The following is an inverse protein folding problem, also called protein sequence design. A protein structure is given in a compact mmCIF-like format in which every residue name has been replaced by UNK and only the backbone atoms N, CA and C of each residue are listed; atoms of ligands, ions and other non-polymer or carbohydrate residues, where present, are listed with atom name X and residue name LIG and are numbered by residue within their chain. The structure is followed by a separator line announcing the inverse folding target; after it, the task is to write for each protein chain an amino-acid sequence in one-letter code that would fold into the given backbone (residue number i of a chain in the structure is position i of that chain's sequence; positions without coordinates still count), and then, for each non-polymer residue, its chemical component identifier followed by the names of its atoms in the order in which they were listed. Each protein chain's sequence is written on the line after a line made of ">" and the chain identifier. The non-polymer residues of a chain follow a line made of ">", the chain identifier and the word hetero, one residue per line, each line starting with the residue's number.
data_IF_055996999652
#
_entry.id   IF_055996999652
#
_cell.length_a   1.000
_cell.length_b   1.000
_cell.length_c   1.000
_cell.angle_alpha   90.00
_cell.angle_beta   90.00
_cell.angle_gamma   90.00
#
_symmetry.space_group_name_H-M   'P 1'
#
loop_
_entity.id
_entity.type
_entity.pdbx_description
1 polymer ?
#
# COMPACT_ATOMS: atom_id res chain seq x y z
N UNK A 1 9.69 -1.01 26.24
CA UNK A 1 9.58 -1.78 24.90
C UNK A 1 8.61 -0.84 24.20
N UNK A 2 9.05 -0.08 22.87
CA UNK A 2 8.17 0.17 22.28
C UNK A 2 6.68 -0.44 21.27
N UNK A 3 5.23 0.20 22.26
CA UNK A 3 4.51 -0.84 21.55
C UNK A 3 4.40 -0.16 20.07
N UNK A 4 3.74 -1.68 19.14
CA UNK A 4 3.50 -1.68 17.73
C UNK A 4 3.20 -0.45 17.29
N UNK A 5 2.18 -0.02 18.06
CA UNK A 5 1.16 1.48 17.96
C UNK A 5 2.10 2.52 17.96
N UNK A 6 3.26 3.10 18.78
CA UNK A 6 4.21 4.09 18.69
C UNK A 6 5.39 3.91 17.81
N UNK A 7 5.50 2.67 17.46
CA UNK A 7 6.64 2.29 16.34
C UNK A 7 6.19 2.78 15.10
N UNK A 8 4.69 2.69 14.66
CA UNK A 8 4.10 3.15 13.17
C UNK A 8 4.12 4.74 13.37
N UNK A 9 3.94 5.27 14.61
CA UNK A 9 3.35 6.90 14.38
C UNK A 9 4.92 7.25 14.60
N UNK A 10 5.58 6.41 14.63
CA UNK A 10 7.32 7.35 14.58
C UNK A 10 7.65 7.18 13.10
N UNK A 11 7.45 6.25 12.28
CA UNK A 11 8.12 6.40 11.35
C UNK A 11 6.55 7.47 10.15
N UNK A 12 5.75 7.00 10.31
CA UNK A 12 4.23 7.25 9.41
C UNK A 12 3.54 6.62 8.85
N UNK A 13 2.97 7.20 7.83
CA UNK A 13 2.14 6.29 7.07
C UNK A 13 2.90 5.35 5.92
N UNK A 14 4.01 6.34 5.24
CA UNK A 14 4.42 6.37 3.70
C UNK A 14 5.26 4.77 4.41
N UNK A 15 6.27 4.98 5.04
CA UNK A 15 7.27 4.59 5.32
C UNK A 15 7.06 2.41 6.03
N UNK A 16 5.73 3.14 6.83
CA UNK A 16 5.27 1.41 7.61
C UNK A 16 4.29 1.08 6.52
N UNK A 17 4.08 1.78 5.16
CA UNK A 17 3.14 0.97 4.22
C UNK A 17 4.15 0.61 3.21
N UNK A 18 5.34 1.07 3.32
CA UNK A 18 6.35 0.40 2.59
C UNK A 18 6.93 -0.87 3.13
N UNK A 19 7.02 -1.22 4.59
CA UNK A 19 7.06 -2.29 5.03
C UNK A 19 6.03 -3.41 4.57
N UNK A 20 5.00 -3.17 4.39
CA UNK A 20 4.07 -4.31 4.41
C UNK A 20 4.19 -4.22 2.76
N UNK A 21 4.27 -3.43 1.61
CA UNK A 21 4.27 -3.71 0.28
C UNK A 21 5.64 -4.65 0.16
N UNK A 22 6.84 -4.14 0.99
CA UNK A 22 7.94 -5.43 1.34
C UNK A 22 8.14 -6.19 1.59
N UNK A 23 7.21 -6.63 2.77
CA UNK A 23 6.67 -8.35 2.94
C UNK A 23 5.92 -9.00 2.08
N UNK A 24 5.83 -8.10 0.78
CA UNK A 24 4.72 -9.07 -0.27
C UNK A 24 3.29 -8.89 -0.15
N UNK A 25 2.68 -7.78 0.57
CA UNK A 25 1.23 -7.12 0.59
C UNK A 25 1.25 -6.65 -0.88
N UNK A 26 -0.10 -6.83 -1.71
CA UNK A 26 -0.31 -6.40 -2.50
C UNK A 26 -0.97 -5.15 -2.31
N UNK A 27 -0.50 -4.38 -3.48
CA UNK A 27 -0.70 -3.09 -3.20
C UNK A 27 -2.23 -2.49 -2.86
N UNK A 28 -2.88 -2.02 -1.59
CA UNK A 28 -4.51 -1.29 -2.31
C UNK A 28 -4.49 0.03 -1.58
N UNK A 29 -5.02 0.91 -2.44
CA UNK A 29 -5.57 2.21 -2.06
C UNK A 29 -5.89 2.43 -1.05
N UNK A 30 -7.07 1.98 -0.41
CA UNK A 30 -7.70 1.80 0.95
C UNK A 30 -7.17 1.86 1.79
N UNK A 31 -5.92 0.63 2.09
CA UNK A 31 -5.64 -0.13 2.95
C UNK A 31 -4.21 1.21 3.42
N UNK A 32 -3.67 1.74 2.21
CA UNK A 32 -2.68 2.62 2.57
C UNK A 32 -3.67 4.07 3.09
N UNK A 33 -4.49 4.76 2.71
CA UNK A 33 -4.77 5.96 3.67
C UNK A 33 -5.76 5.97 4.44
N UNK A 34 -6.29 4.47 5.09
CA UNK A 34 -6.95 4.57 6.01
C UNK A 34 -5.89 4.62 7.35
N UNK A 35 -4.70 3.81 7.21
CA UNK A 35 -3.36 3.75 7.67
C UNK A 35 -2.98 4.84 8.06
N UNK A 36 -3.13 6.04 7.15
CA UNK A 36 -2.57 7.58 7.63
C UNK A 36 -4.06 8.24 7.87
N UNK A 37 -5.21 7.88 7.95
CA UNK A 37 -6.43 8.63 8.51
C UNK A 37 -6.41 8.38 10.45
N UNK A 38 -6.07 6.90 10.68
CA UNK A 38 -6.00 6.27 11.87
C UNK A 38 -4.87 6.79 12.31
N UNK A 39 -3.43 7.25 11.68
CA UNK A 39 -2.34 7.61 12.76
C UNK A 39 -3.05 9.47 13.29
N UNK A 40 -3.46 10.08 12.52
CA UNK A 40 -4.62 11.35 13.03
C UNK A 40 -5.32 11.01 13.86
N UNK A 41 -6.41 10.05 14.12
CA UNK A 41 -7.14 9.81 14.75
C UNK A 41 -8.87 10.14 14.23
N UNK A 42 -8.57 10.42 13.02
CA UNK A 42 -9.55 10.67 12.14
C UNK A 42 -10.49 9.36 11.34
N UNK A 43 -11.77 9.22 11.33
CA UNK A 43 -12.22 8.51 10.81
C UNK A 43 -11.84 8.27 8.99
N UNK A 44 -12.24 6.96 8.35
CA UNK A 44 -11.45 6.86 6.92
C UNK A 44 -12.65 7.35 6.47
N UNK A 45 -13.42 7.32 6.11
CA UNK A 45 -14.18 8.41 5.17
C UNK A 45 -14.54 9.60 5.61
N UNK A 46 -13.75 10.43 6.06
CA UNK A 46 -13.54 11.88 6.57
C UNK A 46 -12.26 11.84 5.29
N UNK A 47 -11.65 11.23 4.62
CA UNK A 47 -10.74 11.56 3.38
C UNK A 47 -11.37 11.41 2.16
N UNK A 48 -11.27 13.54 1.72
CA UNK A 48 -12.11 13.56 0.44
C UNK A 48 -11.54 14.80 -0.37
N UNK A 49 -11.97 14.43 -1.72
CA UNK A 49 -11.17 16.01 -2.76
C UNK A 49 -9.95 16.13 -2.96
N UNK A 50 -9.83 16.66 -2.52
CA UNK A 50 -7.95 17.09 -2.67
C UNK A 50 -6.82 16.23 -1.90
N UNK A 51 -7.41 16.00 -0.64
CA UNK A 51 -6.96 15.09 0.29
C UNK A 51 -6.73 13.34 -0.55
N UNK A 52 -7.95 13.33 -0.88
CA UNK A 52 -8.00 11.44 -1.22
C UNK A 52 -7.10 11.37 -2.96
N UNK A 53 -7.26 13.16 -3.51
CA UNK A 53 -6.13 13.23 -4.50
C UNK A 53 -4.60 13.06 -4.48
N UNK A 54 -4.30 13.67 -3.51
CA UNK A 54 -2.83 13.59 -2.84
C UNK A 54 -2.46 12.72 -2.45
N UNK A 55 -3.16 11.99 -1.37
CA UNK A 55 -2.93 10.49 -0.93
C UNK A 55 -2.83 9.71 -1.99
N UNK A 56 -3.55 9.72 -3.51
CA UNK A 56 -3.78 8.49 -4.57
C UNK A 56 -2.18 8.80 -4.98
N UNK A 57 -1.94 10.18 -5.44
CA UNK A 57 -0.40 10.23 -6.08
C UNK A 57 0.61 9.67 -5.55
N UNK A 58 0.84 9.43 -3.86
CA UNK A 58 1.76 9.31 -2.76
C UNK A 58 1.64 7.61 -3.21
N UNK A 59 0.10 7.12 -2.98
CA UNK A 59 0.43 5.72 -3.22
C UNK A 59 1.05 5.47 -4.10
N UNK A 60 0.39 5.90 -5.72
CA UNK A 60 0.57 6.00 -7.16
C UNK A 60 2.59 5.19 -6.85
N UNK A 61 3.01 6.65 -5.96
CA UNK A 61 4.54 6.84 -6.33
C UNK A 61 4.94 5.61 -5.66
N UNK A 62 4.57 5.36 -4.68
CA UNK A 62 5.02 3.99 -3.08
C UNK A 62 4.77 2.85 -4.65
N UNK A 63 3.63 2.45 -4.86
CA UNK A 63 3.38 1.14 -5.40
C UNK A 63 4.58 1.51 -6.86
N UNK A 64 4.62 2.15 -7.62
CA UNK A 64 5.81 2.15 -8.51
C UNK A 64 7.43 1.62 -8.09
N UNK A 65 7.63 2.59 -6.96
CA UNK A 65 9.15 1.83 -6.25
C UNK A 65 9.06 0.70 -5.70
N UNK A 66 7.78 -0.34 -5.29
CA UNK A 66 7.63 -1.43 -4.90
C UNK A 66 7.57 -2.73 -6.00
N UNK A 67 7.06 -2.04 -7.17
CA UNK A 67 6.68 -3.33 -7.93
C UNK A 67 7.85 -4.09 -8.03
N UNK A 68 7.40 -5.30 -8.27
CA UNK A 68 8.76 -6.47 -8.79
C UNK A 68 7.85 -6.58 -10.27
N UNK A 69 8.72 -6.39 -11.07
CA UNK A 69 8.19 -6.46 -12.51
C UNK A 69 8.47 -8.28 -13.10
N UNK A 70 9.71 -8.93 -12.18
CA UNK A 70 9.72 -10.22 -12.63
C UNK A 70 8.77 -10.80 -11.90
N UNK A 71 8.28 -10.71 -10.70
CA UNK A 71 7.14 -11.29 -9.80
C UNK A 71 6.04 -11.07 -11.14
N UNK A 72 5.67 -9.89 -11.74
CA UNK A 72 4.47 -9.22 -12.29
C UNK A 72 4.86 -10.22 -13.78
N UNK A 73 5.72 -10.48 -14.07
CA UNK A 73 6.00 -11.16 -15.46
C UNK A 73 6.07 -12.60 -15.41
N UNK A 74 6.40 -13.24 -14.67
CA UNK A 74 6.25 -14.57 -14.08
C UNK A 74 4.86 -15.11 -13.87
N UNK A 75 3.73 -14.36 -12.99
CA UNK A 75 2.45 -13.99 -12.86
C UNK A 75 1.93 -14.25 -14.57
N UNK A 76 2.22 -13.50 -15.10
CA UNK A 76 1.57 -13.09 -16.95
C UNK A 76 2.06 -14.49 -17.68
N UNK A 77 3.43 -14.84 -17.37
CA UNK A 77 3.45 -15.94 -17.89
C UNK A 77 2.96 -17.48 -17.45
N UNK A 78 2.35 -17.27 -15.90
CA UNK A 78 1.51 -18.67 -15.41
C UNK A 78 0.24 -18.24 -16.11
N UNK A 79 -0.39 -16.93 -16.29
CA UNK A 79 -1.70 -16.90 -16.81
C UNK A 79 -1.40 -17.59 -17.78
N UNK A 80 -0.59 -16.59 -18.88
CA UNK A 80 -0.88 -17.85 -20.46
C UNK A 80 -0.54 -18.81 -20.44
N UNK A 81 -0.18 -19.84 -19.78
CA UNK A 81 -0.08 -21.28 -19.72
C UNK A 81 -0.77 -22.08 -19.08
N UNK A 82 -2.08 -21.18 -18.58
CA UNK A 82 -3.20 -21.67 -17.58
C UNK A 82 -2.99 -22.20 -16.30
N UNK A 83 -1.74 -22.10 -15.93
CA UNK A 83 -1.50 -22.70 -14.32
C UNK A 83 -2.45 -21.74 -13.54
N UNK A 84 -2.85 -21.10 -13.67
CA UNK A 84 -3.96 -19.94 -12.71
C UNK A 84 -4.85 -19.21 -13.90
N UNK A 85 -5.92 -18.71 -12.97
CA UNK A 85 -6.85 -17.71 -14.16
C UNK A 85 -6.36 -16.30 -14.21
N UNK A 86 -6.56 -15.77 -15.59
CA UNK A 86 -6.04 -14.31 -15.66
C UNK A 86 -6.52 -13.34 -14.83
N UNK A 87 -5.67 -12.46 -14.32
CA UNK A 87 -6.17 -11.79 -13.40
C UNK A 87 -6.07 -10.21 -13.90
#
# INVERSE_FOLDING_TARGET
>A
MTSPVSAIRNIGPDAAYARLLGSGMKPHFIGYYVLGMGLQGRPWNDCQGAEKQALRARFDALKAKHANPLTDQFERLMDQIGVRPAS
#
